data_IF_347794592551
#
_entry.id   IF_347794592551
#
_cell.length_a   1.000
_cell.length_b   1.000
_cell.length_c   1.000
_cell.angle_alpha   90.00
_cell.angle_beta   90.00
_cell.angle_gamma   90.00
#
_symmetry.space_group_name_H-M   'P 1'
#
loop_
_entity.id
_entity.type
_entity.pdbx_description
1 polymer ?
#
# COMPACT_ATOMS: atom_id res chain seq x y z
N UNK A 1 11.91 -11.14 -31.11
CA UNK A 1 11.32 -9.81 -30.25
C UNK A 1 10.25 -10.54 -29.46
N UNK A 2 10.30 -10.67 -28.15
CA UNK A 2 8.60 -11.20 -27.64
C UNK A 2 8.20 -10.02 -26.58
N UNK A 3 7.40 -10.00 -26.89
CA UNK A 3 6.19 -9.22 -25.49
C UNK A 3 6.01 -10.23 -23.99
N UNK A 4 6.49 -10.00 -23.18
CA UNK A 4 6.48 -11.13 -21.95
C UNK A 4 5.75 -10.35 -20.70
N UNK A 5 6.17 -10.90 -19.86
CA UNK A 5 5.95 -10.43 -18.15
C UNK A 5 7.33 -11.09 -17.88
N UNK A 6 8.29 -9.96 -17.33
CA UNK A 6 9.61 -10.41 -16.80
C UNK A 6 9.53 -11.08 -15.30
N UNK A 7 10.75 -11.75 -15.05
CA UNK A 7 11.08 -11.96 -13.55
C UNK A 7 10.73 -10.98 -12.51
N UNK A 8 10.61 -10.09 -12.98
CA UNK A 8 9.71 -8.51 -11.74
C UNK A 8 8.60 -8.17 -12.06
N UNK A 9 8.10 -8.97 -12.60
CA UNK A 9 6.22 -8.75 -12.99
C UNK A 9 6.13 -7.95 -13.77
N UNK A 10 6.94 -7.20 -14.53
CA UNK A 10 6.57 -5.76 -15.43
C UNK A 10 6.35 -6.63 -16.49
N UNK A 11 5.68 -5.36 -17.46
CA UNK A 11 5.02 -6.31 -18.61
C UNK A 11 6.45 -5.74 -19.60
N UNK A 12 7.28 -6.12 -20.19
CA UNK A 12 8.94 -6.06 -21.22
C UNK A 12 8.16 -6.38 -22.59
N UNK A 13 9.31 -5.75 -23.35
CA UNK A 13 9.11 -6.49 -24.41
C UNK A 13 10.90 -6.87 -24.64
N UNK A 14 11.13 -8.36 -24.90
CA UNK A 14 12.40 -8.69 -25.05
C UNK A 14 12.72 -9.03 -26.62
N UNK A 15 13.94 -8.20 -26.55
CA UNK A 15 14.56 -7.94 -27.85
C UNK A 15 16.15 -8.27 -27.50
N UNK A 16 16.71 -9.36 -28.75
CA UNK A 16 18.24 -9.91 -28.03
C UNK A 16 19.06 -9.07 -28.32
N UNK A 17 18.92 -7.66 -29.33
CA UNK A 17 19.99 -7.07 -29.84
C UNK A 17 20.11 -5.92 -28.86
N UNK A 18 19.59 -5.61 -27.82
CA UNK A 18 19.76 -5.04 -26.74
C UNK A 18 20.29 -5.31 -25.82
N UNK A 19 22.52 -4.71 -25.68
CA UNK A 19 23.71 -5.02 -25.03
C UNK A 19 22.91 -4.97 -23.78
N UNK A 20 23.36 -6.47 -22.83
CA UNK A 20 22.53 -6.60 -21.53
C UNK A 20 24.35 -6.82 -20.93
N UNK A 21 24.95 -5.01 -21.24
CA UNK A 21 25.70 -4.56 -20.52
C UNK A 21 25.78 -4.12 -19.23
N UNK A 22 24.85 -3.62 -18.20
CA UNK A 22 24.52 -3.10 -16.97
C UNK A 22 23.33 -3.17 -16.90
N UNK A 23 22.86 -3.52 -15.62
CA UNK A 23 22.15 -3.59 -15.01
C UNK A 23 21.30 -2.13 -14.28
N UNK A 24 20.02 -1.96 -14.56
CA UNK A 24 19.81 -0.52 -13.77
C UNK A 24 18.83 -0.55 -12.78
N UNK A 25 19.13 -0.32 -11.36
CA UNK A 25 17.67 -0.21 -10.30
C UNK A 25 16.98 1.39 -10.04
N UNK A 26 15.73 0.36 -10.06
CA UNK A 26 14.89 1.94 -10.30
C UNK A 26 14.22 1.36 -8.74
N UNK A 27 13.55 2.86 -8.46
CA UNK A 27 12.78 2.78 -7.18
C UNK A 27 10.87 3.06 -7.54
N UNK A 28 10.02 2.32 -7.88
CA UNK A 28 8.58 3.10 -8.15
C UNK A 28 7.78 2.53 -7.16
N UNK A 29 6.66 3.84 -6.87
CA UNK A 29 5.93 3.40 -5.88
C UNK A 29 5.89 2.50 -5.13
N UNK A 30 7.60 2.95 -3.98
CA UNK A 30 8.07 1.67 -3.26
C UNK A 30 9.08 0.45 -3.31
N UNK A 31 8.71 0.33 -4.43
CA UNK A 31 9.02 -0.98 -5.10
C UNK A 31 10.39 -0.76 -6.08
N UNK A 32 11.24 -1.65 -5.54
CA UNK A 32 12.76 -1.62 -5.67
C UNK A 32 12.78 -3.01 -7.02
N UNK A 33 13.28 -2.53 -8.21
CA UNK A 33 13.29 -3.42 -9.02
C UNK A 33 15.05 -3.59 -9.85
N UNK A 34 15.95 -4.40 -9.97
CA UNK A 34 16.75 -4.21 -10.97
C UNK A 34 16.91 -5.27 -12.05
N UNK A 35 17.12 -4.39 -13.32
CA UNK A 35 17.16 -5.27 -14.80
C UNK A 35 17.57 -4.39 -15.54
N UNK A 36 18.49 -5.22 -16.50
CA UNK A 36 19.33 -5.13 -17.75
C UNK A 36 18.50 -4.46 -18.86
N UNK A 37 18.72 -3.46 -19.68
CA UNK A 37 18.38 -2.32 -20.23
C UNK A 37 16.85 -3.48 -21.31
N UNK A 38 16.24 -2.91 -21.76
CA UNK A 38 15.32 -3.49 -22.45
C UNK A 38 13.78 -2.74 -22.78
N UNK A 39 13.02 -2.60 -23.62
CA UNK A 39 12.08 -2.46 -23.73
C UNK A 39 10.63 -2.70 -23.34
N UNK A 40 10.50 -1.63 -22.70
CA UNK A 40 8.81 -1.57 -21.36
C UNK A 40 7.78 -0.75 -22.07
N UNK A 41 6.62 -1.09 -21.93
CA UNK A 41 5.70 -0.27 -21.99
C UNK A 41 5.46 0.99 -21.00
N UNK A 42 5.19 2.02 -20.82
CA UNK A 42 4.72 2.63 -19.73
C UNK A 42 3.23 3.48 -20.37
N UNK A 43 3.48 4.30 -19.13
CA UNK A 43 2.23 5.12 -19.23
C UNK A 43 2.22 6.31 -18.63
N UNK A 44 2.67 7.57 -19.61
CA UNK A 44 3.35 8.85 -19.29
C UNK A 44 2.18 9.98 -19.84
N UNK A 45 1.66 10.73 -19.28
CA UNK A 45 0.53 11.79 -19.44
C UNK A 45 -0.87 11.00 -19.88
N UNK A 46 -1.36 10.17 -19.57
CA UNK A 46 -1.92 9.39 -20.06
C UNK A 46 -2.04 8.44 -21.28
N UNK A 47 -0.77 8.45 -21.37
CA UNK A 47 -0.78 7.90 -23.04
C UNK A 47 0.35 6.34 -23.00
N UNK A 48 0.28 5.77 -23.67
CA UNK A 48 0.86 4.57 -24.03
C UNK A 48 1.96 4.77 -24.98
N UNK A 49 3.29 4.30 -24.06
CA UNK A 49 4.50 4.27 -24.88
C UNK A 49 5.63 3.15 -24.72
N UNK A 50 6.39 2.99 -25.83
CA UNK A 50 7.58 2.25 -25.92
C UNK A 50 8.85 3.01 -25.65
N UNK A 51 9.44 2.41 -24.20
CA UNK A 51 10.83 3.49 -24.04
C UNK A 51 11.92 1.76 -23.92
N UNK A 52 12.87 2.29 -24.03
CA UNK A 52 14.11 1.55 -23.29
C UNK A 52 14.01 1.79 -21.69
N UNK A 53 14.39 0.86 -21.08
CA UNK A 53 14.19 1.04 -19.39
C UNK A 53 14.79 2.08 -19.02
N UNK A 54 16.30 1.82 -19.33
CA UNK A 54 17.30 3.32 -19.21
C UNK A 54 16.59 4.57 -19.50
N UNK A 55 15.58 4.48 -19.81
CA UNK A 55 15.11 6.09 -20.09
C UNK A 55 14.03 6.42 -19.19
N UNK A 56 13.41 5.23 -18.56
CA UNK A 56 12.57 5.26 -17.36
C UNK A 56 13.03 6.69 -16.41
N UNK A 57 11.81 7.38 -16.67
CA UNK A 57 11.72 8.90 -16.01
C UNK A 57 10.48 9.37 -15.05
N UNK A 58 10.77 10.49 -14.20
CA UNK A 58 9.78 10.72 -13.21
C UNK A 58 8.49 11.05 -14.10
N UNK A 59 7.46 10.63 -13.26
CA UNK A 59 5.87 10.36 -13.70
C UNK A 59 5.44 9.28 -14.43
N UNK A 60 6.22 8.61 -14.87
CA UNK A 60 6.18 7.39 -15.71
C UNK A 60 5.43 5.88 -15.10
N UNK A 61 4.92 5.76 -15.26
CA UNK A 61 4.14 4.61 -14.48
C UNK A 61 4.42 2.89 -15.53
N UNK A 62 5.17 2.10 -15.09
CA UNK A 62 5.09 1.24 -15.35
C UNK A 62 4.00 -0.09 -15.21
N UNK A 63 3.98 -0.64 -16.12
CA UNK A 63 3.30 -1.99 -15.68
C UNK A 63 3.21 -3.58 -15.31
N UNK A 64 3.17 -3.22 -13.74
CA UNK A 64 2.93 -4.94 -13.30
C UNK A 64 1.76 -5.91 -13.12
N UNK A 65 2.00 -6.88 -13.60
CA UNK A 65 1.24 -8.24 -13.57
C UNK A 65 1.39 -8.68 -12.85
N UNK A 66 0.12 -8.34 -11.86
CA UNK A 66 0.06 -9.56 -10.69
C UNK A 66 -1.13 -10.77 -11.01
N UNK A 67 -0.60 -11.91 -10.42
CA UNK A 67 -1.76 -13.06 -11.22
C UNK A 67 -3.01 -13.11 -10.13
N UNK A 68 -3.93 -13.21 -10.88
CA UNK A 68 -5.24 -12.88 -10.10
C UNK A 68 -5.79 -14.23 -9.02
N UNK A 69 -4.92 -15.43 -9.03
CA UNK A 69 -4.70 -16.67 -8.22
C UNK A 69 -4.30 -16.13 -6.71
N UNK A 70 -3.58 -15.15 -6.01
CA UNK A 70 -3.63 -14.18 -5.45
C UNK A 70 -4.50 -12.79 -5.29
N UNK A 71 -5.69 -12.84 -4.61
CA UNK A 71 -6.24 -11.73 -4.24
C UNK A 71 -6.28 -11.67 -2.98
N UNK A 72 -5.86 -10.40 -2.39
CA UNK A 72 -5.69 -9.62 -1.78
C UNK A 72 -7.02 -9.95 -0.75
N UNK A 73 -7.83 -9.91 -1.04
CA UNK A 73 -9.35 -10.76 -0.40
C UNK A 73 -8.83 -12.07 0.34
N UNK A 74 -8.39 -12.47 0.04
CA UNK A 74 -7.73 -13.53 0.77
C UNK A 74 -6.89 -13.97 1.73
N UNK A 75 -6.53 -12.51 2.08
CA UNK A 75 -5.79 -12.13 3.54
C UNK A 75 -6.58 -11.94 4.49
N UNK A 76 -6.97 -12.42 5.38
CA UNK A 76 -8.13 -11.93 6.20
C UNK A 76 -7.21 -10.74 7.36
N UNK A 77 -7.96 -10.00 7.28
CA UNK A 77 -7.71 -8.68 8.33
C UNK A 77 -8.10 -9.43 9.66
N UNK A 78 -7.03 -9.32 10.57
CA UNK A 78 -7.29 -10.29 11.75
C UNK A 78 -7.57 -9.01 13.53
N UNK A 79 -7.99 -9.15 14.06
CA UNK A 79 -7.83 -8.21 15.05
C UNK A 79 -6.70 -8.72 15.86
N UNK A 80 -6.37 -9.30 15.54
CA UNK A 80 -4.48 -10.13 16.49
C UNK A 80 -3.71 -8.94 16.22
N UNK A 81 -3.49 -8.90 14.66
CA UNK A 81 -2.87 -7.64 13.82
C UNK A 81 -3.16 -6.14 14.58
N UNK A 82 -4.22 -6.14 14.69
CA UNK A 82 -4.90 -4.66 15.50
C UNK A 82 -4.47 -4.82 16.79
N UNK A 83 -4.41 -5.25 17.44
CA UNK A 83 -3.96 -5.63 18.86
C UNK A 83 -2.49 -5.73 18.82
N UNK A 84 -1.60 -6.04 18.25
CA UNK A 84 -0.22 -6.00 18.27
C UNK A 84 -0.16 -4.49 17.73
N UNK A 85 -0.71 -3.53 17.34
CA UNK A 85 -0.38 -2.15 16.81
C UNK A 85 -0.51 -1.26 17.92
N UNK A 86 -1.72 -1.68 18.73
CA UNK A 86 -1.70 -1.24 19.62
C UNK A 86 -0.95 -1.26 20.67
N UNK A 87 -0.26 -2.26 20.81
CA UNK A 87 0.55 -2.89 22.01
C UNK A 87 1.84 -2.44 21.70
N UNK A 88 1.80 -2.14 20.53
CA UNK A 88 3.15 -1.44 20.07
C UNK A 88 3.87 -0.08 20.60
N UNK A 89 2.50 0.60 20.50
CA UNK A 89 2.51 2.03 21.44
C UNK A 89 2.20 1.98 22.79
N UNK A 90 1.60 1.30 23.30
CA UNK A 90 0.96 1.05 24.78
C UNK A 90 2.05 1.98 25.90
N UNK A 91 1.26 2.82 26.54
CA UNK A 91 1.86 3.77 27.72
C UNK A 91 1.12 2.51 29.30
N UNK A 92 2.17 3.22 30.08
CA UNK A 92 2.17 2.44 31.05
C UNK A 92 1.68 3.82 32.44
N UNK A 93 0.81 3.61 32.79
CA UNK A 93 0.93 4.88 33.77
C UNK A 93 1.65 4.40 35.65
N UNK A 94 2.58 4.70 35.35
CA UNK A 94 3.38 4.22 36.84
C UNK A 94 2.63 4.57 38.25
N UNK A 95 1.64 5.42 38.19
CA UNK A 95 0.96 5.70 39.40
C UNK A 95 -0.45 4.57 40.06
N UNK A 96 -1.42 4.84 38.62
CA UNK A 96 -2.27 3.48 38.80
C UNK A 96 -1.63 2.41 38.37
N UNK A 97 -0.48 1.82 37.74
CA UNK A 97 -0.53 0.61 37.67
C UNK A 97 -0.87 0.12 36.07
N UNK A 98 -1.82 0.91 35.47
CA UNK A 98 -2.77 0.45 34.39
C UNK A 98 -1.81 0.97 32.98
N UNK A 99 -2.38 -0.16 32.10
CA UNK A 99 -2.11 -0.23 30.92
C UNK A 99 -2.47 0.84 30.19
N UNK A 100 -2.33 1.53 28.87
CA UNK A 100 -3.65 2.32 28.07
C UNK A 100 -2.95 2.77 26.42
N UNK A 101 -3.77 2.94 25.89
CA UNK A 101 -3.44 3.23 24.83
C UNK A 101 -3.47 4.66 24.27
N UNK A 102 -2.86 5.37 23.98
CA UNK A 102 -2.58 7.25 23.40
C UNK A 102 -3.22 7.30 21.93
N UNK A 103 -3.59 7.79 21.93
CA UNK A 103 -4.40 7.96 20.24
C UNK A 103 -4.04 9.99 20.21
N UNK A 104 -2.83 10.05 19.64
CA UNK A 104 -2.54 12.03 19.38
C UNK A 104 -3.43 12.47 18.24
N UNK A 105 -3.60 13.51 19.04
CA UNK A 105 -4.06 14.83 17.88
C UNK A 105 -5.11 14.55 17.08
N UNK A 106 -6.55 14.37 18.06
CA UNK A 106 -7.77 14.06 17.30
C UNK A 106 -8.87 14.89 17.79
N UNK A 107 -9.46 15.76 16.32
CA UNK A 107 -10.55 16.61 16.59
C UNK A 107 -11.48 15.62 16.93
N UNK A 108 -12.63 16.61 17.04
CA UNK A 108 -13.70 15.79 17.78
C UNK A 108 -14.29 15.17 17.28
N UNK A 109 -14.42 14.78 15.61
CA UNK A 109 -15.08 14.32 14.54
C UNK A 109 -14.52 13.02 14.08
N UNK A 110 -13.09 12.84 14.32
CA UNK A 110 -11.69 11.99 14.71
C UNK A 110 -12.24 11.13 15.51
N UNK A 111 -12.25 11.66 16.78
CA UNK A 111 -12.94 10.91 18.18
C UNK A 111 -13.83 9.78 17.74
N UNK A 112 -15.24 10.75 17.28
CA UNK A 112 -16.13 9.79 17.07
C UNK A 112 -16.48 8.75 15.92
N UNK A 113 -15.18 9.18 14.86
CA UNK A 113 -14.84 7.79 13.88
C UNK A 113 -14.30 6.73 14.49
N UNK A 114 -13.38 7.26 15.51
CA UNK A 114 -12.62 6.19 16.00
C UNK A 114 -13.50 5.53 16.66
N UNK A 115 -14.19 6.23 18.02
CA UNK A 115 -15.25 5.56 19.01
C UNK A 115 -15.95 4.28 18.30
N UNK A 116 -16.51 4.47 16.90
CA UNK A 116 -17.37 3.41 16.34
C UNK A 116 -16.57 2.54 15.81
N UNK A 117 -15.74 2.62 15.18
CA UNK A 117 -14.53 1.38 14.99
C UNK A 117 -14.11 0.89 16.07
N UNK A 118 -14.03 1.09 17.37
CA UNK A 118 -13.62 0.38 18.68
C UNK A 118 -14.59 -0.08 19.56
N UNK A 119 -15.92 0.36 18.98
CA UNK A 119 -17.32 -0.05 19.62
C UNK A 119 -16.97 -1.51 19.14
N UNK A 120 -16.87 -1.92 17.53
CA UNK A 120 -17.13 -2.95 16.75
C UNK A 120 -16.20 -3.82 16.88
N UNK A 121 -14.42 -3.18 17.21
CA UNK A 121 -13.02 -4.21 17.43
C UNK A 121 -13.39 -5.50 19.27
N UNK A 122 -13.80 -4.13 19.99
CA UNK A 122 -13.79 -4.44 21.41
C UNK A 122 -15.04 -4.46 22.30
N UNK A 123 -15.52 -5.33 22.85
CA UNK A 123 -16.69 -4.94 23.48
C UNK A 123 -16.60 -4.53 25.71
N UNK A 124 -15.00 -4.94 25.72
CA UNK A 124 -15.12 -4.52 26.96
C UNK A 124 -13.66 -3.72 26.92
N UNK A 125 -13.62 -1.75 26.99
CA UNK A 125 -12.93 -0.91 27.11
C UNK A 125 -13.68 -0.07 27.30
N UNK A 126 -12.02 1.24 27.83
CA UNK A 126 -13.14 2.14 28.19
C UNK A 126 -11.94 3.80 27.40
N UNK A 127 -13.38 4.78 27.20
CA UNK A 127 -11.95 5.52 26.64
C UNK A 127 -12.33 6.94 27.57
N UNK A 128 -11.28 7.50 27.63
CA UNK A 128 -10.79 8.78 28.41
C UNK A 128 -10.42 9.75 27.83
N UNK A 129 -11.05 11.32 27.31
CA UNK A 129 -11.00 12.02 26.58
C UNK A 129 -10.10 13.05 27.17
N UNK A 130 -8.97 13.52 26.29
CA UNK A 130 -7.79 14.40 26.87
C UNK A 130 -7.63 15.49 25.95
N UNK A 131 -7.17 16.70 26.10
CA UNK A 131 -6.36 17.73 25.40
C UNK A 131 -5.94 17.53 24.49
N UNK A 132 -4.94 16.18 24.53
CA UNK A 132 -3.92 15.57 23.68
C UNK A 132 -4.36 14.59 22.75
N UNK A 133 -5.62 13.86 23.09
CA UNK A 133 -5.92 12.91 22.14
C UNK A 133 -7.06 12.04 23.17
N UNK A 134 -6.99 10.58 22.91
CA UNK A 134 -8.05 9.69 23.21
C UNK A 134 -6.97 9.06 24.46
N UNK A 135 -7.78 8.12 25.28
CA UNK A 135 -6.63 7.14 26.11
C UNK A 135 -7.79 6.14 26.12
N UNK A 136 -7.59 4.87 25.44
CA UNK A 136 -8.12 3.33 25.72
C UNK A 136 -7.61 2.61 26.88
N UNK A 137 -8.21 2.13 27.65
CA UNK A 137 -8.01 1.33 28.75
C UNK A 137 -8.70 -0.36 28.37
N UNK A 138 -8.52 -1.40 29.07
CA UNK A 138 -8.70 -2.50 29.00
C UNK A 138 -9.13 -3.44 27.96
N UNK A 139 -8.04 -2.95 26.98
CA UNK A 139 -8.65 -3.57 25.49
C UNK A 139 -7.97 -5.31 26.00
N UNK A 140 -9.05 -5.88 26.17
CA UNK A 140 -8.80 -7.70 25.83
C UNK A 140 -7.55 -8.06 25.22
N UNK A 141 -6.66 -8.63 25.68
CA UNK A 141 -5.56 -9.41 24.58
C UNK A 141 -6.05 -10.81 23.24
N UNK A 142 -6.28 -10.82 22.73
CA UNK A 142 -6.81 -12.02 21.92
C UNK A 142 -5.35 -12.84 21.09
N UNK A 143 -5.32 -13.94 21.60
CA UNK A 143 -4.42 -14.81 21.45
C UNK A 143 -4.75 -15.59 19.67
N UNK A 144 -3.06 -15.57 19.26
CA UNK A 144 -2.89 -15.71 17.88
C UNK A 144 -2.24 -15.69 17.31
N UNK A 145 -2.21 -16.01 15.88
CA UNK A 145 -1.16 -15.36 14.63
C UNK A 145 -1.89 -14.02 14.06
N UNK A 146 -0.17 -13.58 14.29
CA UNK A 146 -0.53 -11.66 13.45
C UNK A 146 -0.79 -11.80 12.51
N UNK A 147 -1.66 -11.18 11.89
CA UNK A 147 -1.67 -10.81 10.48
C UNK A 147 -1.20 -9.57 10.00
N UNK A 148 -0.11 -9.37 8.95
CA UNK A 148 0.17 -7.97 8.49
C UNK A 148 -0.38 -7.12 8.16
N UNK A 149 -1.64 -7.25 7.59
CA UNK A 149 -2.92 -6.39 6.98
C UNK A 149 -3.63 -5.77 8.17
N UNK A 150 -3.98 -6.52 9.20
CA UNK A 150 -4.58 -6.07 10.46
C UNK A 150 -3.86 -4.61 11.60
N UNK A 151 -2.21 -5.91 11.40
CA UNK A 151 -1.40 -4.82 12.21
C UNK A 151 -0.92 -3.13 11.45
N UNK A 152 -0.92 -3.19 10.06
CA UNK A 152 -0.83 -2.23 9.21
C UNK A 152 -2.56 -1.15 9.37
N UNK A 153 -3.47 -1.44 9.35
CA UNK A 153 -4.43 -1.25 9.48
C UNK A 153 -4.95 -0.53 10.81
N UNK A 154 -4.49 -1.41 11.79
CA UNK A 154 -3.86 -0.97 13.51
C UNK A 154 -3.03 0.44 13.62
N UNK A 155 -2.20 0.62 13.02
CA UNK A 155 -1.45 1.53 13.02
C UNK A 155 -2.32 2.75 12.17
N UNK A 156 -2.92 2.47 10.49
CA UNK A 156 -3.61 3.56 9.88
C UNK A 156 -4.76 4.09 11.37
N UNK A 157 -5.46 3.34 12.15
CA UNK A 157 -6.23 3.64 12.84
C UNK A 157 -5.64 4.47 14.19
N UNK A 158 -4.33 4.53 14.56
CA UNK A 158 -3.96 5.15 15.74
C UNK A 158 -3.65 6.47 14.84
N UNK A 159 -2.40 6.44 13.70
CA UNK A 159 -1.71 7.34 13.27
C UNK A 159 -2.13 7.58 11.57
N UNK A 160 -3.21 7.10 11.38
CA UNK A 160 -3.26 7.38 9.70
C UNK A 160 -4.49 8.33 9.56
N UNK A 161 -4.42 8.78 8.21
CA UNK A 161 -5.21 9.80 7.76
C UNK A 161 -5.79 9.29 6.19
N UNK A 162 -6.87 9.43 5.66
CA UNK A 162 -7.55 8.98 4.71
C UNK A 162 -7.26 10.24 3.87
N UNK A 163 -7.11 9.90 2.51
CA UNK A 163 -7.03 11.28 1.33
C UNK A 163 -8.54 10.87 0.81
N UNK A 164 -9.11 11.47 0.99
CA UNK A 164 -10.83 11.68 0.20
C UNK A 164 -11.73 12.62 0.00
N UNK A 165 -11.83 12.64 -1.45
CA UNK A 165 -12.79 13.71 -1.69
C UNK A 165 -14.05 13.61 -1.94
N UNK A 166 -15.43 13.89 -1.79
CA UNK A 166 -16.78 13.29 -2.24
C UNK A 166 -16.86 12.11 -1.83
N UNK A 167 -16.44 11.30 -1.22
CA UNK A 167 -16.41 9.81 -0.56
C UNK A 167 -15.35 8.88 -1.83
N UNK A 168 -14.70 9.91 -2.62
CA UNK A 168 -13.92 8.70 -3.45
C UNK A 168 -12.30 8.69 -2.63
N UNK A 169 -12.37 7.62 -2.37
CA UNK A 169 -10.64 7.52 -1.57
C UNK A 169 -9.42 7.48 -2.96
N UNK A 170 -8.31 8.36 -2.44
CA UNK A 170 -7.15 8.29 -3.05
C UNK A 170 -6.46 7.82 -2.72
N UNK A 171 -5.99 7.71 -1.22
CA UNK A 171 -4.92 7.17 -0.50
C UNK A 171 -5.09 6.89 0.81
N UNK A 172 -3.92 6.70 1.05
CA UNK A 172 -3.72 6.22 2.76
C UNK A 172 -2.53 7.22 3.04
N UNK A 173 -2.72 7.48 4.13
CA UNK A 173 -1.34 8.30 4.97
C UNK A 173 -0.71 8.06 6.38
N UNK A 174 0.28 7.42 7.09
CA UNK A 174 0.11 7.00 8.24
C UNK A 174 1.73 7.26 9.15
N UNK A 175 1.58 8.17 9.73
CA UNK A 175 2.69 9.34 10.22
C UNK A 175 3.01 8.67 11.81
N UNK A 176 3.69 7.73 11.36
CA UNK A 176 4.19 6.96 12.95
C UNK A 176 5.06 7.69 13.55
N UNK A 177 5.03 8.38 14.81
CA UNK A 177 6.28 9.22 15.26
C UNK A 177 7.72 8.17 15.82
N UNK A 178 8.67 7.86 15.68
CA UNK A 178 9.89 7.11 16.18
C UNK A 178 10.70 8.02 16.83
N UNK A 179 10.61 7.72 18.46
CA UNK A 179 11.29 8.21 19.74
C UNK A 179 11.74 7.12 20.42
N UNK A 180 12.71 6.97 21.15
CA UNK A 180 13.11 6.34 22.00
C UNK A 180 13.18 5.20 21.52
N UNK A 181 12.82 4.45 22.84
CA UNK A 181 12.49 2.97 22.40
C UNK A 181 11.53 2.53 21.47
N UNK A 182 10.76 3.26 21.08
CA UNK A 182 10.19 3.17 19.61
C UNK A 182 11.03 2.91 18.03
N UNK A 183 12.52 2.98 18.26
CA UNK A 183 13.37 3.39 17.06
C UNK A 183 13.46 1.87 16.44
N UNK A 184 13.55 0.49 17.18
CA UNK A 184 13.91 -0.31 17.35
C UNK A 184 12.39 -1.14 16.15
N UNK A 185 11.51 -0.63 15.72
CA UNK A 185 10.74 -1.10 15.70
C UNK A 185 10.83 -0.34 13.26
N UNK A 186 11.51 0.12 13.40
CA UNK A 186 11.93 0.81 12.05
C UNK A 186 12.21 -0.13 11.13
N UNK A 187 13.28 -1.10 11.68
CA UNK A 187 13.39 -2.12 11.10
C UNK A 187 12.33 -3.44 10.54
N UNK A 188 11.31 -3.35 11.63
CA UNK A 188 10.29 -3.88 11.67
C UNK A 188 9.25 -3.46 10.60
N UNK A 189 9.00 -2.20 10.21
CA UNK A 189 8.08 -1.78 9.68
C UNK A 189 8.98 -2.15 7.98
N UNK A 190 9.90 -2.01 7.69
CA UNK A 190 10.71 -2.02 6.62
C UNK A 190 10.59 -3.24 5.79
N UNK A 191 10.68 -4.38 6.89
CA UNK A 191 10.62 -5.95 6.48
C UNK A 191 9.01 -6.31 6.09
N UNK A 192 8.32 -5.66 6.96
CA UNK A 192 6.64 -5.40 6.43
C UNK A 192 5.85 -5.12 5.46
N UNK A 193 6.72 -3.56 4.82
CA UNK A 193 6.62 -3.34 3.52
C UNK A 193 7.41 -4.14 2.36
N UNK A 194 8.64 -5.19 2.90
CA UNK A 194 8.97 -5.69 1.56
C UNK A 194 8.04 -6.74 1.73
N UNK A 195 7.32 -7.55 2.66
CA UNK A 195 6.54 -8.69 2.86
C UNK A 195 5.30 -8.34 1.74
N UNK A 196 4.61 -6.80 1.60
CA UNK A 196 3.44 -6.67 0.95
C UNK A 196 3.99 -6.37 -0.42
N UNK A 197 5.15 -5.33 -0.50
CA UNK A 197 5.23 -5.24 -2.02
C UNK A 197 5.45 -6.89 -2.63
N UNK A 198 6.21 -7.93 -2.38
CA UNK A 198 6.47 -9.42 -2.78
C UNK A 198 5.20 -10.23 -2.88
N UNK A 199 4.14 -9.69 -2.33
CA UNK A 199 2.80 -9.98 -2.30
C UNK A 199 2.08 -8.90 -3.35
N UNK A 200 2.74 -7.92 -4.09
CA UNK A 200 2.06 -7.15 -5.34
C UNK A 200 1.24 -6.30 -4.58
N UNK A 201 1.30 -5.81 -3.42
CA UNK A 201 0.71 -4.66 -2.34
C UNK A 201 1.75 -3.74 -2.35
N UNK A 202 1.63 -2.18 -2.96
CA UNK A 202 2.68 -1.60 -2.91
C UNK A 202 2.39 -0.14 -1.94
N UNK A 203 3.44 -0.40 -0.77
CA UNK A 203 3.76 0.76 -0.05
C UNK A 203 4.67 1.86 -0.25
N UNK A 204 4.57 2.85 -0.24
CA UNK A 204 6.08 3.63 0.15
C UNK A 204 6.56 4.34 1.41
N UNK A 205 7.24 4.01 1.94
CA UNK A 205 7.77 4.62 2.92
C UNK A 205 8.70 5.69 2.53
N UNK A 206 8.78 6.68 3.84
CA UNK A 206 9.82 7.82 3.95
C UNK A 206 9.93 7.84 5.70
N UNK A 207 11.44 8.45 5.53
CA UNK A 207 12.13 8.60 6.73
C UNK A 207 12.20 9.99 6.88
N UNK A 208 11.44 10.57 7.76
CA UNK A 208 11.40 12.31 7.82
C UNK A 208 12.27 12.72 9.54
N UNK A 209 13.47 12.88 9.02
CA UNK A 209 14.12 13.38 10.37
C UNK A 209 12.92 14.89 11.28
N UNK A 210 12.83 14.53 12.54
CA UNK A 210 12.59 15.77 12.93
C UNK A 210 13.29 15.92 14.77
N UNK A 211 13.06 17.20 15.31
CA UNK A 211 13.54 17.38 16.49
C UNK A 211 13.69 16.33 17.47
N UNK A 212 12.66 15.38 17.49
CA UNK A 212 12.61 14.72 18.86
C UNK A 212 12.79 13.23 18.33
N UNK A 213 13.16 13.05 17.08
CA UNK A 213 13.25 11.80 16.23
C UNK A 213 13.33 11.41 14.97
N UNK A 214 12.65 10.56 14.57
CA UNK A 214 11.68 10.21 13.19
C UNK A 214 10.59 10.18 13.17
N UNK A 215 9.79 10.27 12.21
CA UNK A 215 8.57 10.37 11.72
C UNK A 215 8.90 9.31 10.35
N UNK A 216 8.34 8.08 10.80
CA UNK A 216 8.41 6.91 9.65
C UNK A 216 6.58 7.10 9.05
N UNK A 217 6.98 7.54 8.00
CA UNK A 217 5.39 7.36 6.95
C UNK A 217 5.58 6.67 6.12
N UNK A 218 4.59 6.28 6.24
CA UNK A 218 3.85 4.55 5.13
C UNK A 218 2.70 5.46 4.40
N UNK A 219 2.87 5.62 3.15
CA UNK A 219 1.51 6.26 2.28
C UNK A 219 1.47 5.00 0.92
N UNK A 220 0.12 4.76 0.43
CA UNK A 220 -0.15 3.69 -0.31
C UNK A 220 -1.39 4.74 -1.13
N UNK A 221 -1.26 4.57 -2.32
CA UNK A 221 -2.52 4.33 -3.33
C UNK A 221 -2.92 3.17 -3.92
N UNK A 222 -2.45 2.02 -3.21
CA UNK A 222 -2.65 0.59 -3.98
C UNK A 222 -3.92 0.42 -4.13
N UNK A 223 -4.98 0.25 -4.70
CA UNK A 223 -6.45 0.21 -4.68
C UNK A 223 -6.77 -1.16 -3.83
N UNK A 224 -6.30 -2.10 -4.47
CA UNK A 224 -6.93 -3.62 -3.36
C UNK A 224 -6.33 -3.33 -1.98
N UNK A 225 -5.52 -2.64 -1.57
CA UNK A 225 -5.19 -2.27 -0.04
C UNK A 225 -6.28 -1.39 0.28
N UNK A 226 -7.00 -0.21 -0.31
CA UNK A 226 -7.84 0.60 -0.01
C UNK A 226 -9.05 0.14 0.27
N UNK A 227 -8.89 -0.92 -0.63
CA UNK A 227 -10.86 -1.32 -0.76
C UNK A 227 -10.78 -2.73 0.62
N UNK A 228 -9.42 -3.25 1.10
CA UNK A 228 -10.20 -4.21 2.20
C UNK A 228 -10.03 -2.78 3.23
N UNK A 229 -9.20 -1.78 3.23
CA UNK A 229 -9.53 -0.78 4.58
C UNK A 229 -10.37 0.04 4.54
N UNK A 230 -11.37 0.56 3.09
CA UNK A 230 -12.47 1.00 2.96
C UNK A 230 -13.57 -0.07 3.71
N UNK A 231 -13.97 -1.31 3.24
CA UNK A 231 -14.57 -2.26 3.68
C UNK A 231 -14.68 -2.32 5.70
N UNK A 232 -13.48 -2.57 6.21
CA UNK A 232 -12.91 -2.17 7.45
C UNK A 232 -13.87 -1.02 8.42
N UNK A 233 -13.70 0.09 7.43
CA UNK A 233 -13.53 1.72 7.55
C UNK A 233 -15.50 1.75 7.46
N UNK A 234 -16.07 1.00 6.86
CA UNK A 234 -17.52 1.45 6.34
C UNK A 234 -18.24 1.77 7.33
N UNK A 235 -18.23 1.41 8.91
CA UNK A 235 -19.21 1.06 9.81
C UNK A 235 -18.84 2.79 10.48
N UNK A 236 -17.88 3.85 9.60
CA UNK A 236 -17.58 4.99 10.03
C UNK A 236 -18.17 6.03 8.77
N UNK A 237 -17.45 5.45 7.53
CA UNK A 237 -17.69 6.00 6.47
C UNK A 237 -17.73 5.04 5.18
N UNK A 238 -18.27 5.22 4.69
CA UNK A 238 -18.87 4.46 3.11
C UNK A 238 -18.24 4.88 1.89
N UNK A 239 -16.82 4.69 1.91
CA UNK A 239 -16.55 5.26 0.38
C UNK A 239 -17.12 4.71 -1.00
N UNK A 240 -17.88 5.41 -1.93
CA UNK A 240 -18.25 4.81 -3.09
C UNK A 240 -17.24 4.40 -4.21
N UNK A 241 -16.28 5.06 -4.09
CA UNK A 241 -15.14 4.79 -5.39
C UNK A 241 -14.13 4.61 -4.99
N UNK A 242 -12.85 4.01 -5.07
CA UNK A 242 -11.49 3.92 -5.44
C UNK A 242 -10.71 4.56 -6.27
N UNK A 243 -10.34 5.93 -6.58
CA UNK A 243 -9.87 6.95 -7.68
C UNK A 243 -9.25 5.48 -8.33
N UNK A 244 -8.02 5.21 -8.01
CA UNK A 244 -7.45 4.48 -8.59
C UNK A 244 -7.50 3.05 -9.44
N UNK A 245 -8.59 2.62 -8.40
CA UNK A 245 -9.18 1.34 -9.30
C UNK A 245 -9.60 1.52 -10.67
N UNK A 246 -10.62 2.82 -10.47
CA UNK A 246 -11.44 3.18 -11.46
C UNK A 246 -10.45 3.29 -13.20
N UNK A 247 -9.20 3.96 -12.50
CA UNK A 247 -7.96 4.92 -13.43
C UNK A 247 -7.85 3.54 -14.13
N UNK A 248 -7.11 2.45 -13.34
CA UNK A 248 -6.67 1.74 -13.86
C UNK A 248 -6.96 0.87 -14.61
N UNK A 249 -8.58 0.78 -14.33
CA UNK A 249 -9.65 -0.46 -15.26
C UNK A 249 -9.07 0.49 -16.57
N UNK A 250 -9.29 1.81 -16.61
CA UNK A 250 -9.58 2.94 -17.63
C UNK A 250 -8.56 2.50 -18.67
N UNK A 251 -7.45 2.19 -17.88
CA UNK A 251 -5.71 2.92 -18.79
C UNK A 251 -5.61 1.40 -18.97
N UNK A 252 -5.97 0.06 -18.28
CA UNK A 252 -5.56 -1.56 -18.90
C UNK A 252 -6.78 -1.57 -19.99
N UNK A 253 -7.88 -1.20 -20.09
CA UNK A 253 -8.48 -1.09 -21.38
C UNK A 253 -7.51 -0.59 -22.72
N UNK A 254 -7.11 0.07 -22.23
CA UNK A 254 -6.31 0.89 -23.24
C UNK A 254 -4.95 0.24 -23.37
N UNK A 255 -4.29 0.17 -23.08
CA UNK A 255 -3.09 -0.98 -22.72
C UNK A 255 -3.17 -2.44 -23.80
N UNK A 256 -4.45 -2.68 -24.06
CA UNK A 256 -5.20 -3.76 -24.37
C UNK A 256 -5.52 -3.22 -25.99
N UNK A 257 -5.84 -1.95 -26.22
CA UNK A 257 -5.98 -1.67 -27.37
C UNK A 257 -4.78 -1.42 -28.18
N UNK A 258 -3.75 -0.66 -27.23
CA UNK A 258 -2.56 -0.49 -27.62
C UNK A 258 -1.33 -1.74 -27.74
N UNK A 259 -1.51 -2.52 -27.25
CA UNK A 259 -0.97 -3.75 -27.95
C UNK A 259 -1.24 -4.61 -29.29
N UNK A 260 -2.80 -4.28 -29.39
CA UNK A 260 -3.02 -4.84 -30.56
C UNK A 260 -3.23 -4.05 -31.76
N UNK A 261 -3.01 -2.68 -31.45
CA UNK A 261 -2.76 -1.43 -32.35
C UNK A 261 -1.13 -1.14 -32.88
N UNK A 262 -0.52 -1.23 -32.02
CA UNK A 262 0.89 -0.85 -32.58
C UNK A 262 1.49 -1.87 -33.40
N UNK A 263 1.89 -1.24 -34.19
CA UNK A 263 3.08 -2.12 -35.10
C UNK A 263 4.69 -2.66 -34.87
N UNK A 264 4.78 -1.95 -33.74
CA UNK A 264 6.21 -2.38 -33.03
C UNK A 264 6.28 -3.11 -32.17
N UNK A 265 4.84 -3.69 -31.39
CA UNK A 265 4.70 -4.45 -30.66
C UNK A 265 4.67 -6.05 -31.16
N UNK A 266 5.79 -7.23 -30.88
CA UNK A 266 5.95 -8.23 -31.42
C UNK A 266 4.50 -8.90 -31.47
N UNK A 267 4.37 -9.86 -32.57
CA UNK A 267 3.49 -11.11 -32.42
C UNK A 267 3.82 -11.87 -31.56
N UNK A 268 4.93 -12.28 -31.45
CA UNK A 268 5.50 -13.55 -30.26
C UNK A 268 5.03 -13.27 -28.85
N UNK A 269 4.30 -13.86 -28.18
CA UNK A 269 3.57 -13.79 -26.87
C UNK A 269 2.57 -13.22 -26.89
N UNK A 270 2.26 -11.85 -27.65
CA UNK A 270 1.23 -11.01 -27.63
C UNK A 270 -0.42 -11.98 -27.04
N UNK A 271 -0.82 -12.84 -27.64
CA UNK A 271 -1.89 -13.61 -27.41
C UNK A 271 -2.19 -13.82 -26.27
N UNK A 272 -0.98 -14.66 -25.35
CA UNK A 272 -0.39 -14.75 -23.93
C UNK A 272 -0.42 -13.61 -23.03
N UNK A 273 -0.13 -12.47 -23.38
CA UNK A 273 0.16 -11.24 -22.60
C UNK A 273 -1.22 -10.68 -22.86
N UNK A 274 -2.33 -10.56 -23.91
CA UNK A 274 -3.54 -10.03 -23.71
C UNK A 274 -3.97 -10.51 -23.16
N UNK A 275 -4.14 -12.15 -23.35
CA UNK A 275 -4.69 -13.03 -21.98
C UNK A 275 -4.93 -13.01 -20.74
N UNK A 276 -3.30 -12.54 -20.59
CA UNK A 276 -3.12 -12.23 -19.00
C UNK A 276 -3.54 -11.27 -18.01
N UNK A 277 -3.04 -10.04 -19.28
CA UNK A 277 -3.51 -8.67 -18.68
C UNK A 277 -4.86 -8.66 -19.10
N UNK A 278 -6.00 -9.68 -19.44
CA UNK A 278 -7.60 -9.62 -18.97
C UNK A 278 -7.81 -10.51 -17.95
N UNK A 279 -6.99 -11.21 -17.99
CA UNK A 279 -7.70 -12.29 -16.49
C UNK A 279 -7.21 -11.63 -15.13
N UNK A 280 -5.87 -10.73 -15.12
CA UNK A 280 -4.70 -10.63 -13.89
C UNK A 280 -5.12 -9.15 -13.54
N UNK A 281 -4.38 -8.85 -12.39
CA UNK A 281 -4.48 -7.82 -12.22
C UNK A 281 -3.37 -6.94 -11.69
N UNK A 282 -3.29 -5.59 -12.71
CA UNK A 282 -2.73 -5.36 -13.27
C UNK A 282 -1.92 -3.38 -11.98
N UNK A 283 -1.15 -3.00 -11.92
CA UNK A 283 -0.77 -2.12 -11.23
C UNK A 283 0.12 -0.95 -12.09
N UNK A 284 -0.07 0.35 -11.65
CA UNK A 284 0.76 1.40 -12.36
C UNK A 284 1.70 2.30 -11.30
N UNK A 285 2.98 1.65 -11.72
CA UNK A 285 3.69 2.19 -10.30
C UNK A 285 4.75 2.77 -11.17
N UNK A 286 4.62 4.41 -10.40
CA UNK A 286 4.70 5.91 -10.74
C UNK A 286 6.58 5.97 -10.42
N UNK A 287 7.23 5.92 -11.43
CA UNK A 287 8.58 6.73 -10.72
C UNK A 287 8.66 7.41 -10.48
#
# INVERSE_FOLDING_TARGET
>A
MRIEKDKNNLLTIFNEEIPQTKEYAYHVSGYTFSDFDRWIIVLHKKEWKIINLKNLGDNMNVVYMKNSEFRIQNLELKKTGINKAMKTFQWFDEESGKKYYFIPGLGEIQRQEKNIIFKNLWTNYSIEKTTKGMILQGIEETEGETDILGYLFGLMLIYGKWEAKSKELNSIKIQIPLSGQHLVHEEDFDIIIKILQDKGIFLKADKLPNKNGITYQISSNDYELLEIFAQWYEAVEKFEKISKRVFTEEMKTKLIEFINTNAEIPQEGKAEVVKQLEEWTIKLLTK
#
